data_IF_807736511857
#
_entry.id   IF_807736511857
#
_cell.length_a   1.000
_cell.length_b   1.000
_cell.length_c   1.000
_cell.angle_alpha   90.00
_cell.angle_beta   90.00
_cell.angle_gamma   90.00
#
_symmetry.space_group_name_H-M   'P 1'
#
loop_
_entity.id
_entity.type
_entity.pdbx_description
1 polymer ?
#
# COMPACT_ATOMS: atom_id res chain seq x y z
N UNK A 1 -48.08 -17.64 -1.73
CA UNK A 1 -47.14 -18.32 -0.59
C UNK A 1 -45.42 -18.14 -0.92
N UNK A 2 -44.97 -17.29 0.20
CA UNK A 2 -43.60 -17.42 -0.12
C UNK A 2 -43.02 -18.69 0.07
N UNK A 3 -42.38 -18.92 -0.85
CA UNK A 3 -41.74 -20.05 -1.33
C UNK A 3 -40.39 -20.21 -0.03
N UNK A 4 -40.75 -21.21 1.10
CA UNK A 4 -39.49 -21.52 2.09
C UNK A 4 -38.41 -21.71 1.42
N UNK A 5 -37.49 -21.06 1.79
CA UNK A 5 -35.87 -20.62 1.55
C UNK A 5 -35.31 -21.91 1.95
N UNK A 6 -34.62 -22.60 1.14
CA UNK A 6 -34.81 -23.97 1.63
C UNK A 6 -33.54 -23.51 2.81
N UNK A 7 -33.30 -24.01 4.09
CA UNK A 7 -32.59 -23.82 5.01
C UNK A 7 -30.95 -23.69 4.58
N UNK A 8 -30.74 -25.08 3.65
CA UNK A 8 -29.13 -25.17 3.58
C UNK A 8 -28.37 -23.69 2.05
N UNK A 9 -29.79 -23.12 1.63
CA UNK A 9 -30.04 -22.07 0.58
C UNK A 9 -29.23 -21.29 1.30
N UNK A 10 -30.25 -20.98 2.61
CA UNK A 10 -30.14 -19.20 3.39
C UNK A 10 -28.76 -19.46 3.96
N UNK A 11 -28.66 -20.38 4.42
CA UNK A 11 -26.96 -20.48 5.26
C UNK A 11 -25.82 -20.62 4.43
N UNK A 12 -25.69 -20.90 3.35
CA UNK A 12 -25.32 -20.76 1.86
C UNK A 12 -24.95 -18.91 1.19
N UNK A 13 -26.02 -18.72 1.40
CA UNK A 13 -26.01 -16.81 1.18
C UNK A 13 -25.49 -16.59 2.33
N UNK A 14 -26.01 -16.75 3.32
CA UNK A 14 -24.99 -15.68 4.85
C UNK A 14 -23.95 -16.30 4.77
N UNK A 15 -23.05 -16.96 4.91
CA UNK A 15 -21.54 -17.23 4.60
C UNK A 15 -20.74 -16.93 3.32
N UNK A 16 -21.83 -16.90 1.82
CA UNK A 16 -21.04 -16.29 0.65
C UNK A 16 -20.48 -14.32 1.40
N UNK A 17 -21.82 -13.98 1.41
CA UNK A 17 -22.00 -12.61 2.59
C UNK A 17 -20.70 -12.23 3.48
N UNK A 18 -20.94 -13.03 4.41
CA UNK A 18 -19.64 -12.97 5.68
C UNK A 18 -18.20 -12.87 4.82
N UNK A 19 -17.82 -13.90 3.96
CA UNK A 19 -16.61 -14.45 2.95
C UNK A 19 -16.32 -12.47 2.21
N UNK A 20 -17.45 -12.44 1.89
CA UNK A 20 -17.23 -11.28 1.04
C UNK A 20 -16.90 -10.20 1.66
N UNK A 21 -17.56 -9.97 2.87
CA UNK A 21 -17.03 -9.19 3.75
C UNK A 21 -15.77 -9.00 4.56
N UNK A 22 -14.95 -10.24 4.52
CA UNK A 22 -14.18 -10.33 5.40
C UNK A 22 -13.06 -9.90 4.74
N UNK A 23 -12.98 -10.24 2.52
CA UNK A 23 -12.12 -9.75 2.23
C UNK A 23 -12.23 -8.50 1.89
N UNK A 24 -13.39 -8.08 1.70
CA UNK A 24 -13.75 -6.69 1.71
C UNK A 24 -12.75 -5.66 2.86
N UNK A 25 -12.82 -6.24 3.74
CA UNK A 25 -12.12 -5.59 5.12
C UNK A 25 -10.87 -5.63 5.45
N UNK A 26 -10.19 -7.25 5.05
CA UNK A 26 -8.73 -6.98 4.81
C UNK A 26 -8.42 -6.88 3.04
N UNK A 27 -9.32 -6.39 2.10
CA UNK A 27 -8.38 -5.60 1.19
C UNK A 27 -8.54 -4.35 1.41
N UNK A 28 -9.22 -3.13 2.04
CA UNK A 28 -9.29 -2.07 2.87
C UNK A 28 -8.46 -1.56 3.60
N UNK A 29 -7.79 -2.66 4.51
CA UNK A 29 -6.62 -2.57 5.52
C UNK A 29 -5.52 -2.82 4.94
N UNK A 30 -5.13 -3.68 3.54
CA UNK A 30 -4.24 -3.95 2.68
C UNK A 30 -3.96 -2.11 1.77
N UNK A 31 -4.73 -2.03 1.19
CA UNK A 31 -4.69 -0.51 0.76
C UNK A 31 -4.53 0.98 2.22
N UNK A 32 -4.87 0.77 3.28
CA UNK A 32 -4.40 1.48 3.77
C UNK A 32 -2.77 1.73 4.20
N UNK A 33 -2.54 0.42 4.60
CA UNK A 33 -1.02 0.17 4.91
C UNK A 33 -0.24 0.74 3.74
N UNK A 34 -0.43 0.30 2.28
CA UNK A 34 -0.07 0.32 1.12
C UNK A 34 0.28 2.20 0.99
N UNK A 35 -1.19 2.97 1.37
CA UNK A 35 -0.94 4.22 1.29
C UNK A 35 -0.10 4.84 2.44
N UNK A 36 -0.22 4.79 3.50
CA UNK A 36 1.11 4.63 4.50
C UNK A 36 2.80 4.77 4.34
N UNK A 37 2.78 3.50 3.29
CA UNK A 37 3.94 3.06 2.94
C UNK A 37 4.81 4.42 1.74
N UNK A 38 3.25 4.53 0.63
CA UNK A 38 3.97 5.80 0.29
C UNK A 38 3.89 7.12 0.34
N UNK A 39 3.40 7.28 1.87
CA UNK A 39 3.00 9.08 2.36
C UNK A 39 4.93 9.02 2.80
N UNK A 40 4.73 7.61 3.40
CA UNK A 40 6.29 7.46 4.07
C UNK A 40 7.21 7.57 3.29
N UNK A 41 7.61 7.33 2.48
CA UNK A 41 8.65 7.31 1.50
C UNK A 41 8.69 8.66 0.45
N UNK A 42 7.74 8.98 0.50
CA UNK A 42 7.45 10.54 -0.56
C UNK A 42 7.87 11.26 0.55
N UNK A 43 7.37 11.63 2.04
CA UNK A 43 8.30 12.56 2.92
C UNK A 43 9.60 12.27 3.04
N UNK A 44 10.31 11.13 3.14
CA UNK A 44 11.51 10.92 2.93
C UNK A 44 12.19 11.36 1.91
N UNK A 45 12.15 10.93 0.51
CA UNK A 45 12.12 11.88 -0.68
C UNK A 45 12.58 13.09 -0.31
N UNK A 46 11.18 13.59 0.49
CA UNK A 46 11.37 15.21 0.07
C UNK A 46 12.19 16.02 1.18
N UNK A 47 12.38 15.48 2.40
CA UNK A 47 13.13 15.33 3.13
C UNK A 47 15.17 15.20 2.39
N UNK A 48 14.98 14.34 1.99
CA UNK A 48 16.42 14.40 0.70
C UNK A 48 16.84 15.27 -0.24
N UNK A 49 15.61 15.83 -0.79
CA UNK A 49 15.68 16.37 -1.57
C UNK A 49 16.08 17.90 -0.84
N UNK A 50 15.32 18.46 0.25
CA UNK A 50 15.17 19.37 0.62
C UNK A 50 17.29 19.50 1.41
N UNK A 51 17.29 18.50 2.28
CA UNK A 51 18.83 18.73 2.29
C UNK A 51 19.60 18.76 1.12
N UNK A 52 19.60 17.92 0.06
CA UNK A 52 20.38 18.37 -1.29
C UNK A 52 20.42 19.50 -1.96
N UNK A 53 19.39 20.26 -2.29
CA UNK A 53 18.74 22.04 -2.03
C UNK A 53 19.68 22.68 -0.86
N UNK A 54 19.65 22.24 0.37
CA UNK A 54 20.54 23.52 1.01
C UNK A 54 21.75 22.84 0.99
N UNK A 55 22.67 22.28 0.20
CA UNK A 55 24.17 22.05 0.22
C UNK A 55 24.87 22.44 -0.94
N UNK A 56 26.15 23.25 -0.34
CA UNK A 56 26.24 24.15 -0.89
C UNK A 56 27.31 23.50 -2.27
N UNK A 57 27.79 22.53 -2.21
CA UNK A 57 28.45 21.26 -3.32
C UNK A 57 27.53 20.75 -3.84
N UNK A 58 26.53 21.21 -4.53
CA UNK A 58 24.83 20.63 -5.15
C UNK A 58 25.61 19.62 -6.46
N UNK A 59 26.92 19.91 -7.21
CA UNK A 59 27.41 19.56 -8.08
C UNK A 59 27.70 17.79 -8.51
N UNK A 60 28.45 17.80 -6.98
CA UNK A 60 29.18 16.61 -6.88
C UNK A 60 27.95 15.50 -5.92
N UNK A 61 27.12 15.92 -5.25
CA UNK A 61 26.09 15.10 -4.86
C UNK A 61 25.08 14.19 -5.56
N UNK A 62 24.82 15.12 -6.77
CA UNK A 62 23.90 14.57 -7.46
C UNK A 62 23.46 13.56 -8.20
N UNK A 63 24.49 12.71 -8.34
CA UNK A 63 24.70 11.73 -8.19
C UNK A 63 23.98 10.47 -7.36
N UNK A 64 24.52 11.09 -5.96
CA UNK A 64 24.18 10.36 -4.74
C UNK A 64 23.21 10.87 -4.37
N UNK A 65 22.17 11.48 -4.62
CA UNK A 65 20.79 12.01 -4.55
C UNK A 65 20.10 11.12 -5.55
N UNK A 66 20.46 11.07 -7.05
CA UNK A 66 19.62 9.87 -7.59
C UNK A 66 19.76 8.61 -7.60
N UNK A 67 20.78 7.81 -6.79
CA UNK A 67 21.30 7.04 -5.94
C UNK A 67 20.12 6.36 -5.19
N UNK A 68 20.02 7.42 -4.22
CA UNK A 68 19.12 7.57 -3.22
C UNK A 68 18.00 7.82 -3.35
N UNK A 69 17.37 8.55 -4.75
CA UNK A 69 16.13 8.35 -4.81
C UNK A 69 16.03 7.05 -5.50
N UNK A 70 16.48 6.44 -6.76
CA UNK A 70 16.03 4.80 -6.93
C UNK A 70 16.20 3.51 -5.83
N UNK A 71 17.09 4.12 -4.69
CA UNK A 71 17.15 2.68 -4.00
C UNK A 71 15.67 2.84 -3.17
N UNK A 72 15.07 4.48 -2.65
CA UNK A 72 13.85 4.34 -1.84
C UNK A 72 13.24 4.25 -2.80
N UNK A 73 12.71 4.13 -4.06
CA UNK A 73 11.70 3.76 -5.25
C UNK A 73 12.04 2.17 -5.05
N UNK A 74 12.49 0.97 -4.78
CA UNK A 74 12.84 0.02 -5.44
C UNK A 74 12.07 -0.52 -3.74
N UNK A 75 12.90 -0.28 -3.04
CA UNK A 75 12.32 -0.15 -1.47
C UNK A 75 10.86 -0.30 -1.38
N UNK A 76 9.88 1.11 -1.96
CA UNK A 76 8.70 1.41 -1.88
C UNK A 76 7.67 0.21 -3.07
N UNK A 77 8.28 -0.29 -3.90
CA UNK A 77 7.88 -1.71 -4.56
C UNK A 77 7.59 -2.35 -3.78
N UNK A 78 9.26 -3.11 -3.21
CA UNK A 78 9.18 -4.38 -2.60
C UNK A 78 8.08 -4.41 -1.57
N UNK A 79 7.99 -3.45 -0.74
CA UNK A 79 6.79 -3.09 0.61
C UNK A 79 5.54 -3.12 -0.01
N UNK A 80 4.96 -2.41 -1.43
CA UNK A 80 3.97 -2.37 -1.58
C UNK A 80 3.45 -3.86 -2.25
N UNK A 81 3.94 -4.44 -2.85
CA UNK A 81 4.12 -5.99 -3.09
C UNK A 81 4.10 -6.75 -2.18
N UNK A 82 4.84 -7.09 -0.69
CA UNK A 82 4.68 -7.39 0.19
C UNK A 82 3.36 -7.27 0.45
N UNK A 83 2.75 -5.71 0.97
CA UNK A 83 1.27 -5.18 1.29
C UNK A 83 -0.47 -5.81 0.49
N UNK A 84 0.60 -5.96 -0.50
CA UNK A 84 -0.90 -5.94 -1.93
C UNK A 84 -1.20 -7.54 -2.09
N UNK A 85 0.41 -8.37 -1.90
CA UNK A 85 0.13 -9.70 -2.35
C UNK A 85 0.42 -10.60 -0.82
N UNK A 86 0.04 -10.32 0.10
CA UNK A 86 -0.57 -10.82 1.46
C UNK A 86 -1.59 -11.55 1.42
#
# INVERSE_FOLDING_TARGET
MWKKVNPPFKAMCERMNDKTLEEFFTNRERIKEALETIKSTQNFLDKQRLEWYQNENRSDDADKFTNTYFEAQKVLLEKLKKTLEK
#
